data_IF_342146740171
#
_entry.id   IF_342146740171
#
_cell.length_a   1.000
_cell.length_b   1.000
_cell.length_c   1.000
_cell.angle_alpha   90.00
_cell.angle_beta   90.00
_cell.angle_gamma   90.00
#
_symmetry.space_group_name_H-M   'P 1'
#
loop_
_entity.id
_entity.type
_entity.pdbx_description
1 polymer ?
#
# COMPACT_ATOMS: atom_id res chain seq x y z
N UNK A 1 -34.59 11.22 -1.16
CA UNK A 1 -34.09 10.45 -1.29
C UNK A 1 -35.65 9.15 -1.36
N UNK A 2 -35.49 8.36 -2.39
CA UNK A 2 -36.87 7.67 -2.63
C UNK A 2 -36.45 6.49 -1.82
N UNK A 3 -37.35 5.45 -1.60
CA UNK A 3 -37.65 4.49 -1.07
C UNK A 3 -36.69 3.34 -1.59
N UNK A 4 -36.96 3.63 -3.18
CA UNK A 4 -35.73 2.78 -3.97
C UNK A 4 -34.93 2.71 -4.02
N UNK A 5 -33.83 3.74 -4.05
CA UNK A 5 -32.67 4.20 -3.43
C UNK A 5 -32.06 3.19 -2.74
N UNK A 6 -32.94 2.27 -1.75
CA UNK A 6 -32.60 1.79 -0.82
C UNK A 6 -32.47 0.03 -1.00
N UNK A 7 -33.28 -0.07 -1.79
CA UNK A 7 -32.79 -1.73 -2.03
C UNK A 7 -32.24 -1.53 -3.79
N UNK A 8 -32.04 0.05 -4.42
CA UNK A 8 -31.08 -0.39 -5.43
C UNK A 8 -30.18 1.34 -5.71
N UNK A 9 -29.56 0.84 -4.67
CA UNK A 9 -28.37 2.04 -5.00
C UNK A 9 -27.55 1.99 -5.83
N UNK A 10 -27.05 3.32 -6.23
CA UNK A 10 -27.29 4.12 -8.05
C UNK A 10 -25.53 3.20 -7.69
N UNK A 11 -25.13 3.25 -8.80
CA UNK A 11 -23.63 1.92 -9.25
C UNK A 11 -22.82 3.26 -8.36
N UNK A 12 -21.44 2.17 -8.05
CA UNK A 12 -20.29 3.25 -7.43
C UNK A 12 -19.77 4.18 -8.89
N UNK A 13 -19.44 5.31 -8.26
CA UNK A 13 -18.98 6.48 -9.83
C UNK A 13 -17.34 5.69 -10.04
N UNK A 14 -16.65 5.05 -9.28
CA UNK A 14 -16.05 4.39 -9.63
C UNK A 14 -15.66 3.41 -10.52
N UNK A 15 -17.27 2.55 -11.00
CA UNK A 15 -17.10 1.37 -11.90
C UNK A 15 -17.55 1.98 -13.66
N UNK A 16 -17.26 3.15 -13.41
CA UNK A 16 -17.05 3.39 -14.27
C UNK A 16 -15.40 4.11 -15.16
N UNK A 17 -14.62 3.67 -14.47
CA UNK A 17 -13.51 4.27 -14.91
C UNK A 17 -13.07 3.22 -15.83
N UNK A 18 -12.20 3.76 -16.87
CA UNK A 18 -11.74 3.24 -17.95
C UNK A 18 -10.18 2.83 -17.88
N UNK A 19 -9.49 2.11 -17.66
CA UNK A 19 -7.86 2.05 -17.41
C UNK A 19 -7.41 2.26 -18.88
N UNK A 20 -6.37 3.20 -18.44
CA UNK A 20 -5.63 3.94 -19.18
C UNK A 20 -4.39 3.93 -19.04
N UNK A 21 -3.62 2.99 -18.34
CA UNK A 21 -2.39 2.79 -18.22
C UNK A 21 -2.11 1.19 -17.82
N UNK A 22 -0.64 1.04 -18.36
CA UNK A 22 -0.15 -0.39 -18.36
C UNK A 22 0.72 -0.54 -17.74
N UNK A 23 1.43 1.05 -17.00
CA UNK A 23 2.78 0.70 -16.53
C UNK A 23 2.54 1.25 -15.16
N UNK A 24 3.13 0.12 -14.34
CA UNK A 24 2.89 -0.05 -12.63
C UNK A 24 4.18 0.40 -11.72
N UNK A 25 4.75 1.32 -12.50
CA UNK A 25 6.32 2.08 -11.81
C UNK A 25 5.61 2.62 -10.55
N UNK A 26 6.52 2.24 -9.39
CA UNK A 26 6.64 2.85 -7.93
C UNK A 26 7.86 3.12 -7.45
N UNK A 27 7.86 4.43 -7.21
CA UNK A 27 8.95 5.26 -7.15
C UNK A 27 9.12 5.87 -5.12
N UNK A 28 9.88 4.84 -5.01
CA UNK A 28 9.67 5.07 -2.85
C UNK A 28 10.98 6.30 -2.63
N UNK A 29 11.13 7.06 -3.32
CA UNK A 29 11.57 8.22 -3.07
C UNK A 29 11.27 9.57 -3.28
N UNK A 30 10.22 9.55 -3.85
CA UNK A 30 9.22 10.45 -4.43
C UNK A 30 7.55 9.38 -4.32
N UNK A 31 7.23 9.45 -3.49
CA UNK A 31 6.25 8.37 -2.98
C UNK A 31 4.87 8.16 -3.95
N UNK A 32 4.96 7.81 -4.90
CA UNK A 32 4.28 7.43 -6.22
C UNK A 32 3.91 6.20 -6.98
N UNK A 33 2.56 5.96 -7.12
CA UNK A 33 2.78 4.46 -8.00
C UNK A 33 2.07 5.31 -9.54
N UNK A 34 2.24 5.19 -10.33
CA UNK A 34 2.38 5.42 -11.74
C UNK A 34 1.99 6.68 -11.85
N UNK A 35 2.74 7.33 -11.47
CA UNK A 35 2.20 9.13 -11.52
C UNK A 35 1.54 9.35 -10.38
N UNK A 36 0.67 8.41 -9.82
CA UNK A 36 -0.02 9.10 -8.79
C UNK A 36 0.50 8.71 -7.30
N UNK A 37 0.46 10.00 -6.55
CA UNK A 37 1.22 10.23 -5.29
C UNK A 37 0.30 10.12 -4.34
N UNK A 38 0.78 9.66 -3.20
CA UNK A 38 -0.32 10.10 -1.60
C UNK A 38 -0.43 11.17 -1.52
N UNK A 39 -1.26 11.43 -0.93
CA UNK A 39 -2.27 12.56 -0.69
C UNK A 39 -3.12 13.50 -2.07
N UNK A 40 -2.65 12.85 -3.02
CA UNK A 40 -3.56 13.22 -4.39
C UNK A 40 -5.20 12.89 -4.30
N UNK A 41 -5.66 13.54 -5.15
CA UNK A 41 -7.13 13.42 -5.09
C UNK A 41 -7.82 11.88 -5.50
N UNK A 42 -8.26 11.00 -5.29
CA UNK A 42 -8.83 9.61 -5.56
C UNK A 42 -8.83 9.60 -6.91
N UNK A 43 -9.69 10.32 -7.71
CA UNK A 43 -10.41 10.68 -8.66
C UNK A 43 -8.37 10.45 -9.91
N UNK A 44 -7.32 10.21 -9.11
CA UNK A 44 -6.22 10.47 -9.75
C UNK A 44 -5.99 8.71 -10.30
N UNK A 45 -6.65 8.05 -9.64
CA UNK A 45 -6.31 6.23 -9.89
C UNK A 45 -7.37 5.84 -10.68
N UNK A 46 -8.14 6.92 -11.16
CA UNK A 46 -9.42 6.31 -12.80
C UNK A 46 -8.05 5.88 -13.64
N UNK A 47 -7.16 6.45 -13.90
CA UNK A 47 -6.27 5.22 -14.62
C UNK A 47 -5.95 4.46 -14.62
N UNK A 48 -6.16 3.20 -13.65
CA UNK A 48 -5.87 1.64 -13.30
C UNK A 48 -7.26 0.93 -13.73
N UNK A 49 -8.66 1.95 -14.29
CA UNK A 49 -9.75 1.10 -14.18
C UNK A 49 -10.59 1.10 -13.23
N UNK A 50 -11.94 0.51 -13.41
CA UNK A 50 -12.76 0.45 -12.37
C UNK A 50 -12.51 -0.40 -11.02
N UNK A 51 -12.40 -0.89 -10.45
CA UNK A 51 -11.91 -1.77 -8.91
C UNK A 51 -12.48 -2.38 -8.92
N UNK A 52 -12.23 -3.84 -8.70
CA UNK A 52 -13.17 -5.21 -8.44
C UNK A 52 -13.60 -5.09 -7.20
N UNK A 53 -13.45 -4.42 -6.02
CA UNK A 53 -14.77 -4.17 -4.87
C UNK A 53 -16.40 -3.71 -5.14
N UNK A 54 -16.97 -4.08 -4.53
CA UNK A 54 -18.12 -3.29 -5.11
C UNK A 54 -18.82 -1.94 -5.00
N UNK A 55 -17.78 -1.12 -3.78
CA UNK A 55 -17.97 -0.04 -2.95
C UNK A 55 -16.88 1.14 -3.21
N UNK A 56 -15.84 0.95 -3.41
CA UNK A 56 -14.82 1.66 -3.14
C UNK A 56 -15.08 2.50 -3.18
N UNK A 57 -15.78 3.62 -3.25
CA UNK A 57 -16.16 5.27 -3.09
C UNK A 57 -16.31 5.46 -1.45
N UNK A 58 -17.15 4.36 -1.56
CA UNK A 58 -17.94 4.13 -0.04
C UNK A 58 -16.96 3.54 0.87
N UNK A 59 -16.21 2.90 0.69
CA UNK A 59 -15.58 1.91 1.46
C UNK A 59 -14.26 2.85 1.87
N UNK A 60 -13.61 3.53 0.43
CA UNK A 60 -12.56 4.15 0.76
C UNK A 60 -10.99 3.76 0.42
N UNK A 61 -11.72 1.90 0.07
CA UNK A 61 -10.75 1.32 -0.62
C UNK A 61 -10.88 1.11 -1.68
N UNK A 62 -10.11 0.86 -3.05
CA UNK A 62 -9.72 0.10 -4.42
C UNK A 62 -8.86 -0.66 -4.57
N UNK A 63 -9.75 -1.83 -4.82
CA UNK A 63 -9.15 -3.22 -4.80
C UNK A 63 -8.71 -3.32 -6.45
N UNK A 64 -7.56 -4.33 -6.75
CA UNK A 64 -7.67 -4.61 -7.63
C UNK A 64 -6.33 -5.94 -7.42
N UNK A 65 -7.09 -6.75 -7.23
CA UNK A 65 -6.79 -7.68 -7.01
C UNK A 65 -5.99 -9.28 -7.87
N UNK A 66 -6.36 -8.86 -9.06
CA UNK A 66 -6.11 -9.00 -10.39
C UNK A 66 -4.78 -8.48 -10.61
N UNK A 67 -4.31 -7.24 -10.21
CA UNK A 67 -3.54 -6.61 -10.78
C UNK A 67 -2.10 -6.81 -9.50
N UNK A 68 -2.88 -7.05 -8.22
CA UNK A 68 -1.60 -7.60 -7.05
C UNK A 68 -1.21 -6.21 -6.43
N UNK A 69 -2.78 -5.18 -6.38
CA UNK A 69 -2.17 -4.00 -5.19
C UNK A 69 -3.92 -3.59 -5.19
N UNK A 70 -3.62 -2.63 -3.82
CA UNK A 70 -5.37 -2.17 -3.48
C UNK A 70 -4.91 -0.45 -3.14
N UNK A 71 -5.44 0.18 -3.17
CA UNK A 71 -5.48 1.82 -2.67
C UNK A 71 -6.76 1.70 -1.85
N UNK A 72 -6.05 2.99 -0.48
CA UNK A 72 -6.71 3.38 0.47
C UNK A 72 -6.60 4.98 0.32
N UNK A 73 -7.99 5.59 0.19
CA UNK A 73 -8.15 7.15 0.43
C UNK A 73 -9.20 7.27 1.65
N UNK A 74 -8.83 8.04 2.60
CA UNK A 74 -9.76 8.89 3.49
C UNK A 74 -9.84 10.46 3.08
N UNK A 75 -11.34 10.34 3.34
CA UNK A 75 -11.92 11.72 2.93
C UNK A 75 -11.47 12.39 0.78
N UNK A 76 -11.54 11.68 0.43
CA UNK A 76 -11.04 11.33 -0.80
C UNK A 76 -9.67 12.01 -1.54
N UNK A 77 -8.73 11.65 -0.56
CA UNK A 77 -7.48 11.79 -0.69
C UNK A 77 -6.39 10.33 -0.66
N UNK A 78 -5.58 9.66 -1.41
CA UNK A 78 -4.74 8.63 -1.55
C UNK A 78 -4.04 8.55 -0.32
N UNK A 79 -4.01 7.82 1.32
CA UNK A 79 -3.32 7.84 1.87
C UNK A 79 -2.27 6.29 2.14
N UNK A 80 -2.95 5.15 1.23
CA UNK A 80 -2.08 4.01 1.20
C UNK A 80 -2.02 3.51 0.01
N UNK A 81 -0.90 2.69 -0.65
CA UNK A 81 -0.65 2.09 -1.72
C UNK A 81 0.01 0.94 -0.93
N UNK A 82 -0.99 0.01 -1.41
CA UNK A 82 -0.43 -2.01 -1.11
C UNK A 82 -0.32 -2.61 -1.97
N UNK A 83 1.31 -3.39 -2.20
CA UNK A 83 1.02 -4.22 -3.00
C UNK A 83 1.57 -5.58 -2.55
N UNK A 84 0.74 -6.69 -2.99
CA UNK A 84 0.60 -8.05 -2.45
C UNK A 84 1.73 -8.71 -3.65
N UNK A 85 1.51 -10.21 -2.91
CA UNK A 85 2.26 -11.42 -3.64
C UNK A 85 1.92 -12.33 -2.45
N UNK A 86 0.81 -12.24 -1.97
CA UNK A 86 0.15 -13.54 -0.99
C UNK A 86 -0.81 -14.38 -1.53
N UNK A 87 -1.18 -14.24 -2.43
CA UNK A 87 -2.16 -14.42 -3.44
C UNK A 87 -1.94 -16.06 -4.25
N UNK A 88 -2.79 -17.16 -3.53
CA UNK A 88 -2.50 -18.21 -4.16
C UNK A 88 -2.12 -18.42 -5.88
N UNK A 89 -2.41 -17.57 -6.23
CA UNK A 89 -2.31 -17.74 -7.81
C UNK A 89 -1.18 -16.14 -8.29
N UNK A 90 -0.34 -16.87 -8.61
CA UNK A 90 1.04 -16.43 -8.35
C UNK A 90 0.48 -15.23 -10.00
N UNK A 91 -0.59 -15.38 -11.15
CA UNK A 91 -0.45 -14.16 -11.87
C UNK A 91 -1.40 -13.02 -11.28
N UNK A 92 -1.79 -12.96 -9.90
CA UNK A 92 -2.23 -12.43 -9.06
C UNK A 92 -1.33 -11.60 -8.40
N UNK A 93 -0.17 -12.02 -8.19
CA UNK A 93 0.85 -11.21 -7.55
C UNK A 93 1.18 -9.88 -8.32
N UNK A 94 1.42 -8.98 -7.61
CA UNK A 94 1.94 -7.58 -7.99
C UNK A 94 3.17 -7.45 -8.80
N UNK A 95 3.06 -7.14 -10.09
CA UNK A 95 4.22 -7.31 -11.11
C UNK A 95 4.60 -6.06 -12.32
N UNK A 96 4.73 -4.77 -11.03
CA UNK A 96 4.84 -3.64 -11.48
C UNK A 96 6.67 -3.85 -11.18
N UNK A 97 7.51 -2.39 -11.03
CA UNK A 97 8.59 -2.24 -10.39
C UNK A 97 8.55 -1.13 -9.43
N UNK A 98 9.94 -1.44 -9.01
CA UNK A 98 10.23 -0.48 -7.90
C UNK A 98 11.64 0.19 -8.08
N UNK A 99 11.54 1.25 -7.82
CA UNK A 99 12.60 2.31 -7.55
C UNK A 99 12.75 3.11 -6.55
N UNK A 100 14.34 2.97 -5.96
CA UNK A 100 14.69 3.30 -5.12
C UNK A 100 16.28 4.60 -5.33
N UNK A 101 16.36 5.91 -5.20
CA UNK A 101 17.44 6.67 -5.41
C UNK A 101 18.29 6.33 -6.70
N UNK A 102 16.74 6.44 -7.29
CA UNK A 102 16.99 6.24 -9.05
C UNK A 102 17.73 4.80 -9.38
N UNK A 103 17.30 3.56 -8.63
CA UNK A 103 17.83 2.63 -8.90
C UNK A 103 16.58 1.44 -8.57
N UNK A 104 16.88 0.47 -9.65
CA UNK A 104 15.79 -0.48 -9.71
C UNK A 104 15.84 -1.58 -8.52
N UNK A 105 14.83 -1.57 -7.20
CA UNK A 105 14.34 -2.69 -6.20
C UNK A 105 13.88 -3.80 -6.33
N UNK A 106 14.08 -4.68 -6.32
CA UNK A 106 13.47 -6.02 -6.26
C UNK A 106 12.58 -6.33 -5.27
N UNK A 107 11.52 -5.80 -5.10
CA UNK A 107 10.59 -6.83 -4.37
C UNK A 107 9.25 -7.77 -4.96
N UNK A 108 9.25 -8.72 -4.43
CA UNK A 108 8.46 -9.54 -4.56
C UNK A 108 8.40 -10.92 -3.80
N UNK A 109 7.89 -12.14 -4.43
CA UNK A 109 7.94 -13.72 -3.36
C UNK A 109 9.01 -13.97 -3.10
N UNK A 110 10.41 -13.53 -3.96
CA UNK A 110 11.65 -14.44 -3.52
C UNK A 110 12.42 -13.24 -2.74
N UNK A 111 11.96 -12.65 -2.37
CA UNK A 111 12.84 -11.35 -1.29
C UNK A 111 12.59 -12.05 0.02
N UNK A 112 13.78 -12.11 0.30
CA UNK A 112 13.71 -12.11 2.11
C UNK A 112 14.39 -11.05 3.16
N UNK A 113 13.97 -11.91 3.91
CA UNK A 113 14.47 -9.96 5.32
C UNK A 113 15.51 -9.74 5.12
N UNK A 114 17.18 -10.33 4.78
CA UNK A 114 18.25 -10.01 4.68
C UNK A 114 17.96 -8.85 3.18
N UNK A 115 17.77 -9.73 1.92
CA UNK A 115 17.63 -8.76 0.74
C UNK A 115 17.01 -7.10 1.32
N UNK A 116 15.96 -7.24 1.82
CA UNK A 116 15.06 -6.15 2.19
C UNK A 116 16.04 -5.09 3.50
N UNK A 117 17.11 -6.01 4.27
CA UNK A 117 17.75 -5.16 4.95
C UNK A 117 19.23 -4.62 4.44
N UNK A 118 19.11 -5.37 3.16
CA UNK A 118 20.59 -4.93 2.08
C UNK A 118 20.07 -3.57 1.61
N UNK A 119 18.90 -3.65 1.23
CA UNK A 119 18.25 -2.87 0.39
C UNK A 119 18.42 -1.24 0.72
N UNK A 120 17.51 -1.07 2.15
CA UNK A 120 16.66 -0.18 2.63
C UNK A 120 17.46 0.03 4.27
N UNK A 121 18.47 -0.74 4.73
CA UNK A 121 18.94 -0.52 6.08
C UNK A 121 18.14 -1.27 7.13
N UNK A 122 18.52 -0.87 8.03
CA UNK A 122 17.67 -1.47 8.98
C UNK A 122 16.38 -0.88 8.80
N UNK A 123 15.41 -1.53 9.49
CA UNK A 123 14.45 -0.76 9.72
C UNK A 123 13.80 -0.09 11.04
N UNK A 124 13.36 0.55 11.14
CA UNK A 124 12.83 1.92 12.82
C UNK A 124 12.23 0.62 13.59
N UNK A 125 11.35 -0.28 13.35
CA UNK A 125 10.82 -1.16 14.39
C UNK A 125 10.75 -2.72 13.59
N UNK A 126 10.39 -3.57 14.32
CA UNK A 126 9.78 -5.11 13.74
C UNK A 126 9.12 -5.44 14.69
N UNK A 127 8.22 -5.46 14.39
CA UNK A 127 6.87 -6.58 14.51
C UNK A 127 7.41 -8.17 14.33
N UNK A 128 7.27 -8.92 15.15
CA UNK A 128 7.31 -10.04 15.05
C UNK A 128 6.63 -11.19 15.76
N UNK A 129 4.87 -12.14 15.14
CA UNK A 129 4.52 -12.52 15.72
C UNK A 129 3.71 -13.13 15.01
N UNK A 130 3.73 -14.78 15.86
CA UNK A 130 2.82 -15.88 14.86
C UNK A 130 3.56 -16.65 13.49
N UNK A 131 4.82 -16.33 13.16
CA UNK A 131 5.66 -16.36 12.08
C UNK A 131 5.29 -15.09 10.48
N UNK A 132 4.36 -14.29 11.38
CA UNK A 132 4.50 -13.16 10.25
C UNK A 132 5.30 -11.79 10.95
N UNK A 133 5.91 -11.03 10.03
CA UNK A 133 6.96 -10.27 10.64
C UNK A 133 6.79 -8.83 9.70
N UNK A 134 6.56 -7.98 10.28
CA UNK A 134 6.64 -6.63 9.53
C UNK A 134 7.84 -5.74 9.34
N UNK A 135 8.68 -5.03 9.21
CA UNK A 135 9.62 -4.12 9.20
C UNK A 135 8.60 -2.51 8.81
N UNK A 136 9.18 -2.28 10.05
CA UNK A 136 8.59 -0.74 9.47
C UNK A 136 9.78 0.27 9.32
N UNK A 137 10.01 1.10 8.48
CA UNK A 137 10.43 2.29 8.03
C UNK A 137 10.08 3.72 7.71
N UNK A 138 10.62 4.41 8.39
CA UNK A 138 10.31 5.84 9.04
C UNK A 138 10.71 7.14 8.36
N UNK A 139 9.91 7.51 6.97
CA UNK A 139 10.77 8.24 6.46
C UNK A 139 10.13 9.89 6.79
N UNK A 140 11.18 10.29 8.04
CA UNK A 140 10.63 12.60 8.14
C UNK A 140 10.71 13.29 6.90
N UNK A 141 11.44 12.64 5.78
CA UNK A 141 11.50 13.80 4.89
C UNK A 141 10.25 13.89 4.06
N UNK A 142 9.26 12.45 3.94
CA UNK A 142 8.25 12.43 3.22
C UNK A 142 6.97 12.26 3.92
N UNK A 143 7.05 12.39 5.59
CA UNK A 143 6.01 11.78 6.51
C UNK A 143 5.54 10.01 5.70
N UNK A 144 6.15 9.64 5.49
CA UNK A 144 5.90 8.21 4.75
C UNK A 144 6.40 7.62 5.62
N UNK A 145 5.37 6.15 5.61
CA UNK A 145 6.06 5.15 6.43
C UNK A 145 5.75 4.07 5.53
N UNK A 146 7.03 3.04 5.82
CA UNK A 146 6.74 1.57 4.63
C UNK A 146 6.44 0.59 5.28
N UNK A 147 5.79 0.00 5.32
CA UNK A 147 5.97 -2.03 5.94
C UNK A 147 5.85 -2.36 4.67
N UNK A 148 6.58 -3.63 5.39
CA UNK A 148 7.45 -4.33 4.19
C UNK A 148 6.85 -6.01 5.27
N UNK A 149 5.91 -6.98 4.70
CA UNK A 149 5.37 -7.61 5.64
C UNK A 149 5.86 -9.01 5.00
N UNK A 150 6.43 -10.24 6.34
CA UNK A 150 6.94 -11.34 5.61
C UNK A 150 5.25 -12.64 6.19
N UNK A 151 5.79 -13.40 5.67
CA UNK A 151 5.02 -14.80 6.31
C UNK A 151 5.51 -15.90 5.89
N UNK A 152 6.05 -16.40 7.16
CA UNK A 152 7.24 -17.68 7.14
C UNK A 152 8.29 -17.25 6.29
N UNK A 153 8.76 -16.42 6.19
CA UNK A 153 10.46 -15.74 5.63
C UNK A 153 9.91 -15.46 4.21
N UNK A 154 8.73 -15.04 3.62
CA UNK A 154 8.69 -14.82 1.92
C UNK A 154 7.90 -13.24 2.64
N UNK A 155 8.37 -12.32 1.42
CA UNK A 155 7.80 -11.11 1.45
C UNK A 155 6.32 -11.68 0.80
N UNK A 156 5.36 -11.00 1.53
CA UNK A 156 3.97 -11.09 1.35
C UNK A 156 3.05 -9.92 0.49
N UNK A 157 3.60 -8.64 1.22
CA UNK A 157 2.86 -7.51 0.58
C UNK A 157 4.48 -6.48 1.35
N UNK A 158 4.09 -5.16 0.85
CA UNK A 158 4.74 -3.65 0.84
C UNK A 158 3.67 -2.79 0.57
N UNK A 159 3.92 -2.05 1.78
CA UNK A 159 2.93 -0.54 1.74
C UNK A 159 3.49 0.63 1.61
N UNK A 160 3.19 1.47 1.43
CA UNK A 160 3.74 2.91 1.66
C UNK A 160 2.31 3.89 2.01
N UNK A 161 2.43 4.42 3.12
CA UNK A 161 1.46 5.15 3.70
C UNK A 161 1.84 6.42 4.36
N UNK A 162 0.95 7.29 4.38
CA UNK A 162 0.92 8.45 4.98
C UNK A 162 -0.76 9.23 5.74
N UNK A 163 -1.34 9.45 7.21
CA UNK A 163 0.03 9.49 8.06
C UNK A 163 0.13 7.95 8.06
N UNK A 164 2.41 7.68 8.45
CA UNK A 164 2.45 6.33 9.11
C UNK A 164 2.02 6.14 10.62
N UNK A 165 1.50 4.46 10.35
CA UNK A 165 0.42 4.15 11.62
C UNK A 165 1.20 4.28 12.90
N UNK A 166 2.40 4.08 13.20
CA UNK A 166 3.53 4.63 14.19
C UNK A 166 3.47 6.17 14.55
N UNK A 167 2.85 6.79 13.73
CA UNK A 167 2.37 7.98 14.13
C UNK A 167 1.45 8.14 15.27
N UNK A 168 0.68 7.18 15.31
CA UNK A 168 -0.46 7.22 16.68
C UNK A 168 0.12 6.50 17.80
N UNK A 169 -0.01 7.52 19.15
CA UNK A 169 1.21 6.58 20.33
C UNK A 169 -0.11 5.63 20.68
N UNK A 170 -1.30 5.28 20.37
CA UNK A 170 -2.11 3.94 20.85
C UNK A 170 -1.03 3.03 19.84
N UNK A 171 -1.54 3.10 18.58
CA UNK A 171 -0.80 1.82 17.57
C UNK A 171 0.54 1.91 17.68
N UNK A 172 1.54 2.37 18.62
CA UNK A 172 2.83 2.37 19.22
C UNK A 172 2.59 1.32 20.34
N UNK A 173 1.98 2.11 20.95
CA UNK A 173 1.75 0.64 22.18
C UNK A 173 1.37 -0.36 21.96
N UNK A 174 0.53 -0.46 21.10
CA UNK A 174 -0.14 -2.39 20.32
C UNK A 174 0.91 -2.66 19.85
N UNK A 175 1.91 -2.67 18.95
CA UNK A 175 3.02 -2.59 18.32
C UNK A 175 4.38 -2.87 19.21
N UNK A 176 4.32 -2.26 21.30
CA UNK A 176 4.88 -2.43 21.99
C UNK A 176 6.74 -1.84 21.47
N UNK A 177 6.35 -0.44 20.97
CA UNK A 177 7.49 0.05 20.14
C UNK A 177 7.75 0.84 20.87
N UNK A 178 9.60 0.34 21.57
CA UNK A 178 10.24 1.26 22.60
C UNK A 178 11.15 1.94 21.94
N UNK A 179 11.50 2.34 20.56
CA UNK A 179 12.29 3.46 20.34
C UNK A 179 11.63 4.88 20.06
N UNK A 180 12.54 5.90 20.80
CA UNK A 180 11.88 7.26 20.57
C UNK A 180 10.99 7.30 19.40
N UNK A 181 10.09 8.09 19.49
CA UNK A 181 9.10 8.76 18.22
C UNK A 181 9.68 10.49 18.48
N UNK A 182 9.11 11.04 16.96
CA UNK A 182 9.65 10.51 16.05
C UNK A 182 11.24 9.70 15.82
N UNK A 183 11.50 8.41 14.95
CA UNK A 183 12.76 8.14 14.72
C UNK A 183 13.50 9.72 14.15
N UNK A 184 15.14 9.51 14.83
CA UNK A 184 16.17 10.00 14.74
C UNK A 184 16.66 9.98 13.45
#
# INVERSE_FOLDING_TARGET
>A
MGILDHFFPPPDPAAAWMRRTSRLDCVLDDPSFADVRLGDPVESISRFGAPENSRPTREGLYDYPSLGFEIDATDGKIDCFCFRWDAMDPAKHFQGTFSWNGRPVKLGPSVREADVRSAFGEPYWVDDELGEKIFFYEYRRTAVEWQVEFARGRLTAFLMLTPGILSDPQVRADYKVTRPWPPL
#
